data_IF_224362362157
#
_entry.id   IF_224362362157
#
_cell.length_a   1.000
_cell.length_b   1.000
_cell.length_c   1.000
_cell.angle_alpha   90.00
_cell.angle_beta   90.00
_cell.angle_gamma   90.00
#
_symmetry.space_group_name_H-M   'P 1'
#
loop_
_entity.id
_entity.type
_entity.pdbx_description
1 polymer ?
#
# COMPACT_ATOMS: atom_id res chain seq x y z
N UNK A 1 11.35 -10.10 -11.14
CA UNK A 1 10.95 -10.62 -10.48
C UNK A 1 9.44 -10.96 -10.13
N UNK A 2 9.21 -12.17 -10.52
CA UNK A 2 7.75 -12.31 -9.92
C UNK A 2 7.30 -11.94 -9.01
N UNK A 3 5.91 -11.44 -8.59
CA UNK A 3 5.07 -11.15 -7.12
C UNK A 3 4.66 -12.63 -7.34
N UNK A 4 4.43 -13.19 -5.75
CA UNK A 4 3.68 -14.79 -5.72
C UNK A 4 2.28 -14.44 -5.86
N UNK A 5 1.42 -12.87 -5.19
CA UNK A 5 0.24 -12.32 -5.38
C UNK A 5 0.07 -10.88 -5.35
N UNK A 6 -1.04 -10.41 -5.26
CA UNK A 6 -1.10 -9.20 -4.88
C UNK A 6 -0.42 -8.40 -3.42
N UNK A 7 -0.95 -9.34 -2.27
CA UNK A 7 -0.03 -9.18 -0.73
C UNK A 7 0.68 -9.47 -0.49
N UNK A 8 1.68 -9.87 -1.78
CA UNK A 8 3.68 -10.08 -1.52
C UNK A 8 3.94 -9.08 -2.00
N UNK A 9 3.25 -8.47 -3.62
CA UNK A 9 3.39 -6.91 -3.87
C UNK A 9 3.53 -5.82 -3.18
N UNK A 10 2.71 -6.70 -2.27
CA UNK A 10 1.66 -4.84 -1.69
C UNK A 10 3.11 -4.74 -0.09
N UNK A 11 3.01 -5.92 0.49
CA UNK A 11 4.36 -6.40 1.19
C UNK A 11 5.63 -5.52 1.04
N UNK A 12 6.00 -6.30 -0.46
CA UNK A 12 7.67 -5.43 -0.78
C UNK A 12 7.08 -3.95 -1.12
N UNK A 13 6.58 -3.56 -1.33
CA UNK A 13 6.26 -2.50 -1.96
C UNK A 13 6.01 -1.90 -0.48
N UNK A 14 5.56 -1.58 0.27
CA UNK A 14 5.39 -1.28 1.75
C UNK A 14 6.97 -1.26 2.32
N UNK A 15 8.12 -2.21 2.24
CA UNK A 15 8.90 -1.98 2.81
C UNK A 15 9.86 -0.90 2.02
N UNK A 16 9.86 -0.81 0.66
CA UNK A 16 10.39 0.38 0.09
C UNK A 16 10.13 1.57 0.64
N UNK A 17 8.76 1.56 1.12
CA UNK A 17 7.85 3.00 1.36
C UNK A 17 8.27 3.23 3.02
N UNK A 18 9.13 2.77 3.97
CA UNK A 18 8.98 2.99 5.27
C UNK A 18 9.21 4.12 5.12
N UNK A 19 9.92 4.96 4.51
CA UNK A 19 10.34 6.55 4.80
C UNK A 19 9.36 7.42 5.20
N UNK A 20 7.91 6.95 4.38
CA UNK A 20 6.94 7.78 4.30
C UNK A 20 5.75 7.66 5.80
N UNK A 21 6.33 6.23 6.70
CA UNK A 21 5.89 6.09 7.98
C UNK A 21 5.76 7.33 8.59
N UNK A 22 7.06 8.44 8.46
CA UNK A 22 6.75 9.72 9.66
C UNK A 22 6.19 10.72 8.73
N UNK A 23 5.63 10.64 7.40
CA UNK A 23 5.46 11.77 6.79
C UNK A 23 3.64 12.52 7.91
N UNK A 24 3.24 13.10 8.25
CA UNK A 24 2.29 13.82 8.76
C UNK A 24 1.25 13.72 7.86
N UNK A 25 0.06 13.71 7.83
CA UNK A 25 -0.84 13.73 7.33
C UNK A 25 -0.77 13.12 5.62
N UNK A 26 -0.67 11.30 5.42
CA UNK A 26 -0.48 11.05 4.49
C UNK A 26 -1.52 9.95 4.64
N UNK A 27 -2.49 9.50 3.37
CA UNK A 27 -2.84 8.61 2.30
C UNK A 27 -2.99 8.15 1.40
N UNK A 28 -3.18 6.62 1.85
CA UNK A 28 -3.12 6.07 0.40
C UNK A 28 -4.18 5.47 -0.01
N UNK A 29 -3.91 5.60 -1.74
CA UNK A 29 -5.97 5.65 -2.59
C UNK A 29 -5.33 4.60 -3.55
N UNK A 30 -6.18 3.09 -3.22
CA UNK A 30 -6.52 2.44 -4.27
C UNK A 30 -6.94 2.37 -5.74
N UNK A 31 -6.54 2.03 -6.81
CA UNK A 31 -6.76 1.88 -7.78
C UNK A 31 -7.71 1.23 -7.84
N UNK A 32 -9.19 0.66 -8.59
CA UNK A 32 -9.93 -0.01 -8.58
C UNK A 32 -9.29 -1.46 -9.48
N UNK A 33 -10.02 -2.85 -9.06
CA UNK A 33 -9.69 -3.80 -9.41
C UNK A 33 -8.60 -4.85 -8.60
N UNK A 34 -7.04 -3.97 -9.13
CA UNK A 34 -5.95 -4.75 -8.63
C UNK A 34 -4.83 -4.13 -7.51
N UNK A 35 -5.52 -2.97 -7.29
CA UNK A 35 -4.79 -1.87 -6.54
C UNK A 35 -4.77 -1.99 -4.85
N UNK A 36 -6.16 -2.37 -5.04
CA UNK A 36 -6.99 -2.02 -3.47
C UNK A 36 -5.91 -3.51 -2.90
N UNK A 37 -6.04 -4.95 -2.53
CA UNK A 37 -5.03 -5.53 -2.04
C UNK A 37 -3.97 -5.25 -1.65
N UNK A 38 -2.69 -4.48 -3.12
CA UNK A 38 -1.65 -3.94 -2.53
C UNK A 38 -1.75 -2.54 -1.48
N UNK A 39 -2.47 -1.86 -1.82
CA UNK A 39 -2.78 -0.76 -1.08
C UNK A 39 -3.01 -1.01 0.24
N UNK A 40 -3.83 -2.03 0.77
CA UNK A 40 -4.28 -2.33 1.82
C UNK A 40 -3.27 -2.79 2.90
N UNK A 41 -1.41 -3.58 2.42
CA UNK A 41 -0.36 -3.66 2.97
C UNK A 41 0.15 -2.46 3.01
N UNK A 42 0.29 -1.79 1.70
CA UNK A 42 1.06 -0.54 1.99
C UNK A 42 0.35 0.54 3.25
N UNK A 43 -0.48 0.18 3.31
CA UNK A 43 -1.52 1.52 4.47
C UNK A 43 -1.44 0.63 6.06
N UNK A 44 -1.46 -0.64 5.69
CA UNK A 44 -1.25 -1.34 7.32
C UNK A 44 -0.02 -1.32 7.52
N UNK A 45 1.33 -1.72 6.60
CA UNK A 45 2.30 -1.22 6.85
C UNK A 45 3.39 0.30 7.40
N UNK A 46 2.70 1.25 6.46
CA UNK A 46 2.45 2.76 6.91
C UNK A 46 1.52 3.56 8.13
N UNK A 47 0.53 2.51 8.77
CA UNK A 47 -0.23 3.06 9.71
C UNK A 47 -0.80 4.34 8.94
N UNK A 48 -1.40 4.00 7.77
CA UNK A 48 -2.04 5.36 7.38
C UNK A 48 -3.36 5.11 6.90
N UNK A 49 -4.31 5.86 7.20
CA UNK A 49 -5.94 5.59 6.30
C UNK A 49 -5.57 5.12 4.88
N UNK A 50 -6.49 3.88 4.33
CA UNK A 50 -6.86 3.88 2.96
C UNK A 50 -7.84 4.23 2.24
N UNK A 51 -7.78 4.48 1.42
CA UNK A 51 -9.07 4.92 0.23
C UNK A 51 -8.82 4.44 -0.85
N UNK A 52 -10.03 4.37 -1.97
CA UNK A 52 -10.13 3.76 -2.96
C UNK A 52 -10.74 5.24 -4.27
N UNK A 53 -10.52 4.81 -4.90
CA UNK A 53 -10.92 5.96 -5.83
C UNK A 53 -11.79 5.09 -6.69
N UNK A 54 -13.32 5.38 -6.96
CA UNK A 54 -14.31 4.95 -7.28
C UNK A 54 -14.33 5.43 -8.48
#
# INVERSE_FOLDING_TARGET
MLYRDRTDAGKRLASQLQAYAHCPDRIVVALPRGGVPVAAEVARALHAPLDVLV
#
